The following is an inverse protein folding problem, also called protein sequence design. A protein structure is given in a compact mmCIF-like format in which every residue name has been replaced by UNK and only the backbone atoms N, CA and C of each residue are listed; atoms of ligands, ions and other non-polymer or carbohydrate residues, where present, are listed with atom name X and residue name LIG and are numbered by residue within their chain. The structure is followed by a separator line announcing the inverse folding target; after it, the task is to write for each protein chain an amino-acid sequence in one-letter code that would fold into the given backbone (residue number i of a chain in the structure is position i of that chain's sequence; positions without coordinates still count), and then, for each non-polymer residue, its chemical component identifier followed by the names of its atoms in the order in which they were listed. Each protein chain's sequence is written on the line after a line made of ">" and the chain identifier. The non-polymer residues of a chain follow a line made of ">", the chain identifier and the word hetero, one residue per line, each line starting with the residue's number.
data_IF_141606243806
#
_entry.id   IF_141606243806
#
_cell.length_a   1.000
_cell.length_b   1.000
_cell.length_c   1.000
_cell.angle_alpha   90.00
_cell.angle_beta   90.00
_cell.angle_gamma   90.00
#
_symmetry.space_group_name_H-M   'P 1'
#
loop_
_entity.id
_entity.type
_entity.pdbx_description
1 polymer ?
#
# COMPACT_ATOMS: atom_id res chain seq x y z
N UNK A 1 -2.31 18.97 23.21
CA UNK A 1 -3.34 18.37 22.63
C UNK A 1 -4.07 19.02 21.82
N UNK A 2 -4.61 19.03 20.80
CA UNK A 2 -5.58 19.79 19.68
C UNK A 2 -6.61 19.12 19.55
N UNK A 3 -7.99 19.61 20.36
CA UNK A 3 -9.07 18.78 20.76
C UNK A 3 -9.90 19.34 19.17
N UNK A 4 -10.16 17.73 18.37
CA UNK A 4 -10.88 17.63 16.81
C UNK A 4 -12.25 18.01 16.99
N UNK A 5 -12.70 19.67 18.18
CA UNK A 5 -14.08 18.90 18.62
C UNK A 5 -15.23 19.28 17.57
N UNK A 6 -14.77 20.51 16.35
CA UNK A 6 -15.48 20.89 15.46
C UNK A 6 -15.83 20.20 14.29
N UNK A 7 -14.95 19.01 13.98
CA UNK A 7 -15.79 18.16 13.21
C UNK A 7 -15.89 16.53 13.44
N UNK A 8 -16.06 16.93 15.17
CA UNK A 8 -16.35 15.11 15.64
C UNK A 8 -17.21 14.37 14.92
N UNK A 9 -18.60 15.14 14.55
CA UNK A 9 -19.37 14.52 14.33
C UNK A 9 -19.44 14.11 12.46
N UNK A 10 -18.70 14.74 11.83
CA UNK A 10 -17.92 13.81 11.13
C UNK A 10 -17.25 13.06 10.60
N UNK A 11 -16.00 13.22 11.72
CA UNK A 11 -15.15 12.17 11.79
C UNK A 11 -15.56 10.82 12.32
N UNK A 12 -16.85 11.17 13.31
CA UNK A 12 -17.57 10.03 13.98
C UNK A 12 -18.98 9.39 13.22
N UNK A 13 -19.27 10.07 11.69
CA UNK A 13 -20.23 9.50 11.50
C UNK A 13 -19.62 8.51 10.43
N UNK A 14 -19.05 7.45 10.77
CA UNK A 14 -18.25 6.41 10.49
C UNK A 14 -19.63 5.41 10.59
N UNK A 15 -20.43 5.15 10.50
CA UNK A 15 -21.56 3.96 10.75
C UNK A 15 -20.57 2.39 11.06
N UNK A 16 -20.71 2.43 12.26
CA UNK A 16 -19.52 0.96 12.69
C UNK A 16 -19.75 -0.32 12.28
N UNK A 17 -21.25 -0.01 11.73
CA UNK A 17 -21.71 -1.16 10.86
C UNK A 17 -20.91 -1.38 9.35
N UNK A 18 -20.59 -0.36 8.80
CA UNK A 18 -20.22 -0.42 7.45
C UNK A 18 -18.88 -1.70 7.33
N UNK A 19 -19.30 -2.79 6.97
CA UNK A 19 -18.32 -3.40 6.77
C UNK A 19 -18.30 -3.29 5.13
N UNK A 20 -17.04 -3.47 4.71
CA UNK A 20 -16.26 -3.76 3.27
C UNK A 20 -17.19 -4.68 2.53
N UNK A 21 -17.14 -3.77 1.23
CA UNK A 21 -18.00 -4.79 0.51
C UNK A 21 -17.16 -6.04 -0.18
N UNK A 22 -17.93 -7.24 -0.53
CA UNK A 22 -16.53 -8.01 -1.06
C UNK A 22 -15.98 -7.82 -2.29
N UNK A 23 -16.78 -6.95 -3.72
CA UNK A 23 -15.79 -6.17 -4.36
C UNK A 23 -14.64 -5.55 -3.74
N UNK A 24 -14.78 -4.92 -2.33
CA UNK A 24 -14.12 -3.63 -2.23
C UNK A 24 -13.22 -5.25 -1.07
N UNK A 25 -13.03 -6.05 -0.56
CA UNK A 25 -12.28 -6.57 -0.07
C UNK A 25 -11.24 -7.46 -1.55
N UNK A 26 -12.17 -7.74 -2.66
CA UNK A 26 -11.66 -8.34 -3.39
C UNK A 26 -10.16 -7.32 -4.30
N UNK A 27 -10.40 -6.32 -4.04
CA UNK A 27 -9.86 -5.17 -4.72
C UNK A 27 -8.47 -5.21 -3.87
N UNK A 28 -8.49 -5.11 -2.52
CA UNK A 28 -7.59 -5.38 -1.43
C UNK A 28 -6.65 -6.56 -1.67
N UNK A 29 -7.39 -7.88 -2.35
CA UNK A 29 -6.38 -9.09 -2.02
C UNK A 29 -5.93 -8.57 -3.76
N UNK A 30 -6.08 -8.30 -4.58
CA UNK A 30 -5.23 -7.71 -5.66
C UNK A 30 -3.92 -6.73 -5.40
N UNK A 31 -4.34 -5.69 -4.38
CA UNK A 31 -3.17 -4.99 -3.94
C UNK A 31 -2.45 -5.47 -3.31
N UNK A 32 -2.64 -6.72 -2.16
CA UNK A 32 -1.93 -7.11 -1.73
C UNK A 32 -0.37 -7.51 -2.30
N UNK A 33 -0.22 -7.73 -2.78
CA UNK A 33 1.01 -7.95 -3.24
C UNK A 33 2.61 -6.44 -3.34
N UNK A 34 1.61 -5.26 -3.68
CA UNK A 34 1.64 -4.19 -3.73
C UNK A 34 1.94 -3.63 -2.25
N UNK A 35 0.98 -3.51 -1.77
CA UNK A 35 0.82 -3.47 -0.20
C UNK A 35 2.39 -4.28 0.76
N UNK A 36 2.45 -5.73 0.49
CA UNK A 36 3.43 -6.55 0.67
C UNK A 36 5.29 -6.03 0.24
N UNK A 37 5.27 -5.62 -0.77
CA UNK A 37 6.50 -4.65 -1.28
C UNK A 37 6.97 -3.57 -0.55
N UNK A 38 5.87 -2.78 0.06
CA UNK A 38 5.49 -1.38 -0.08
C UNK A 38 6.49 -1.39 1.57
N UNK A 39 5.93 -2.73 2.28
CA UNK A 39 6.24 -2.77 3.94
C UNK A 39 7.56 -3.22 4.00
N UNK A 40 7.81 -4.12 2.96
CA UNK A 40 9.45 -4.25 2.66
C UNK A 40 10.38 -3.51 2.66
N UNK A 41 9.83 -2.26 1.72
CA UNK A 41 10.67 -1.21 1.34
C UNK A 41 10.88 -0.10 2.65
N UNK A 42 9.66 -0.21 3.24
CA UNK A 42 9.55 0.56 4.84
C UNK A 42 10.61 -0.59 5.95
N UNK A 43 10.53 -1.63 5.98
CA UNK A 43 11.22 -2.28 6.64
C UNK A 43 12.99 -2.08 6.70
N UNK A 44 12.92 -1.95 5.46
CA UNK A 44 14.23 -1.59 5.14
C UNK A 44 15.09 -0.41 5.12
N UNK A 45 13.89 0.55 5.09
CA UNK A 45 14.24 2.02 5.46
C UNK A 45 14.45 2.38 7.20
N UNK A 46 13.45 1.59 7.78
CA UNK A 46 13.71 1.62 9.30
C UNK A 46 14.97 1.29 9.56
N UNK A 47 14.91 0.09 9.37
CA UNK A 47 16.31 -0.69 9.56
C UNK A 47 18.13 -0.28 9.36
N UNK A 48 17.32 1.22 8.57
CA UNK A 48 18.59 1.77 7.56
C UNK A 48 18.84 3.61 8.61
N UNK A 49 17.64 3.67 9.03
CA UNK A 49 17.59 4.92 10.07
C UNK A 49 18.58 4.79 11.33
N UNK A 50 19.27 6.12 11.66
CA UNK A 50 20.18 6.40 12.23
C UNK A 50 21.53 5.34 12.09
N UNK A 51 21.74 4.92 11.11
CA UNK A 51 22.79 4.11 10.75
C UNK A 51 23.67 4.66 9.56
N UNK A 52 25.11 4.50 10.05
CA UNK A 52 25.96 5.03 9.23
C UNK A 52 25.99 4.50 7.53
N UNK A 53 25.67 5.16 6.68
CA UNK A 53 25.55 4.98 4.87
C UNK A 53 26.71 3.39 4.53
N UNK A 54 26.00 2.44 4.31
CA UNK A 54 26.89 1.57 3.65
C UNK A 54 26.33 0.76 2.27
N UNK A 55 27.72 0.42 1.12
CA UNK A 55 27.19 -0.01 -0.06
C UNK A 55 26.06 -1.12 0.48
N UNK A 56 26.40 -2.44 1.40
CA UNK A 56 24.93 -3.39 1.59
C UNK A 56 23.89 -2.93 1.72
N UNK A 57 23.76 -1.48 2.21
CA UNK A 57 22.55 -1.03 2.99
C UNK A 57 21.95 -0.31 1.45
N UNK A 58 22.73 0.22 0.84
CA UNK A 58 21.96 1.11 -0.54
C UNK A 58 21.72 -0.09 -1.62
N UNK A 59 22.67 -1.33 -1.84
CA UNK A 59 22.07 -2.34 -2.26
C UNK A 59 20.36 -3.10 -1.92
N UNK A 60 20.24 -3.21 -0.40
CA UNK A 60 18.89 -3.31 -0.04
C UNK A 60 18.12 -2.79 0.00
N UNK A 61 18.51 -1.24 0.06
CA UNK A 61 17.38 -0.25 -0.18
C UNK A 61 16.85 -0.43 -1.60
N UNK A 62 17.77 -0.38 -2.49
CA UNK A 62 17.68 -0.57 -4.33
C UNK A 62 16.67 -1.83 -4.33
N UNK A 63 16.85 -3.13 -4.05
CA UNK A 63 16.35 -4.07 -3.95
C UNK A 63 15.01 -4.17 -3.43
N UNK A 64 14.87 -3.73 -2.58
CA UNK A 64 13.11 -3.09 -2.43
C UNK A 64 12.52 -2.12 -2.96
N UNK A 65 12.86 -1.20 -3.20
CA UNK A 65 12.47 -0.41 -4.12
C UNK A 65 12.22 -1.07 -5.65
N UNK A 66 13.00 -1.49 -6.46
CA UNK A 66 13.05 -2.37 -7.42
C UNK A 66 11.45 -3.79 -7.17
N UNK A 67 11.40 -4.09 -6.37
CA UNK A 67 10.28 -5.05 -5.65
C UNK A 67 8.60 -4.58 -5.57
N UNK A 68 8.85 -3.13 -5.06
CA UNK A 68 7.61 -2.37 -5.46
C UNK A 68 7.36 -1.58 -6.75
N UNK A 69 8.81 -1.72 -7.44
CA UNK A 69 8.30 -1.29 -8.65
C UNK A 69 7.49 -2.43 -9.84
N UNK A 70 7.96 -3.60 -9.52
CA UNK A 70 7.68 -4.54 -9.98
C UNK A 70 6.14 -4.67 -10.01
N UNK A 71 6.18 -4.58 -8.13
CA UNK A 71 4.39 -5.07 -8.16
C UNK A 71 3.31 -4.24 -8.27
N UNK A 72 3.58 -3.04 -8.78
CA UNK A 72 2.83 -1.87 -9.08
C UNK A 72 2.74 -1.82 -10.42
N UNK A 73 3.54 -2.49 -11.35
CA UNK A 73 3.91 -2.79 -12.74
C UNK A 73 2.47 -4.02 -13.12
N UNK A 74 2.80 -5.09 -12.02
CA UNK A 74 1.67 -6.26 -11.96
C UNK A 74 0.57 -5.61 -11.78
N UNK A 75 -0.23 -5.23 -10.85
CA UNK A 75 -1.11 -3.90 -10.46
C UNK A 75 -1.81 -3.52 -11.21
N UNK A 76 -0.88 -2.50 -11.84
CA UNK A 76 -1.55 -1.69 -12.86
C UNK A 76 -1.85 -2.69 -14.73
N UNK A 77 -1.41 -3.76 -14.71
CA UNK A 77 -1.54 -4.72 -15.86
C UNK A 77 -2.84 -5.72 -15.56
N UNK A 78 -2.77 -6.24 -14.41
CA UNK A 78 -3.97 -6.98 -14.09
C UNK A 78 -5.67 -5.80 -13.96
N UNK A 79 -5.41 -4.64 -13.69
CA UNK A 79 -6.72 -3.95 -13.57
C UNK A 79 -6.60 -3.72 -15.10
N UNK A 80 -5.51 -3.44 -15.77
CA UNK A 80 -6.11 -3.20 -17.31
C UNK A 80 -6.64 -4.32 -18.08
N UNK A 81 -6.03 -5.59 -17.53
CA UNK A 81 -6.95 -6.74 -18.37
C UNK A 81 -7.93 -7.02 -17.82
N UNK A 82 -8.64 -6.52 -16.57
CA UNK A 82 -10.38 -6.32 -15.94
C UNK A 82 -10.62 -6.20 -16.69
N UNK A 83 -10.35 -4.20 -17.05
CA UNK A 83 -11.20 -3.52 -18.21
C UNK A 83 -11.55 -3.80 -19.27
N UNK A 84 -10.37 -4.70 -20.44
CA UNK A 84 -10.23 -5.35 -21.47
C UNK A 84 -11.42 -6.42 -21.51
N UNK A 85 -11.36 -7.01 -20.84
CA UNK A 85 -12.53 -8.51 -20.36
C UNK A 85 -14.06 -7.64 -20.32
N UNK A 86 -14.17 -6.79 -19.36
CA UNK A 86 -15.60 -6.46 -19.09
C UNK A 86 -15.88 -5.51 -21.08
N UNK A 87 -14.94 -5.35 -21.69
CA UNK A 87 -15.16 -4.74 -22.92
C UNK A 87 -15.77 -5.84 -24.17
N UNK A 88 -15.57 -7.18 -23.62
CA UNK A 88 -15.86 -8.03 -24.94
C UNK A 88 -17.20 -9.27 -24.39
#
# INVERSE_FOLDING_TARGET
>A
MNHIVTVQDAVIAFDPDIEPTDAELDAIVREEPLILAEQELLDVQIALLDRPVTRLGQRRLRRAANKVLAARAEVANRTSAVRAGEAA
#
